data_IF_215377986418
#
_entry.id   IF_215377986418
#
_cell.length_a   1.000
_cell.length_b   1.000
_cell.length_c   1.000
_cell.angle_alpha   90.00
_cell.angle_beta   90.00
_cell.angle_gamma   90.00
#
_symmetry.space_group_name_H-M   'P 1'
#
loop_
_entity.id
_entity.type
_entity.pdbx_description
1 polymer ?
#
# COMPACT_ATOMS: atom_id res chain seq x y z
N UNK A 1 32.01 6.71 -1.57
CA UNK A 1 32.07 7.87 0.20
C UNK A 1 30.64 8.51 -0.56
N UNK A 2 29.69 8.07 -0.03
CA UNK A 2 28.76 8.77 -0.33
C UNK A 2 28.35 10.05 0.04
N UNK A 3 27.69 11.43 -0.45
CA UNK A 3 27.33 12.48 0.78
C UNK A 3 26.10 11.94 1.42
N UNK A 4 26.09 12.72 2.49
CA UNK A 4 24.86 11.91 3.36
C UNK A 4 23.39 12.33 2.93
N UNK A 5 22.87 11.92 3.15
CA UNK A 5 21.15 12.08 3.10
C UNK A 5 20.61 13.73 2.83
N UNK A 6 21.04 14.28 3.45
CA UNK A 6 20.86 15.53 4.33
C UNK A 6 21.51 16.79 3.22
N UNK A 7 22.33 16.23 2.80
CA UNK A 7 23.02 16.91 1.18
C UNK A 7 22.30 17.39 0.05
N UNK A 8 21.47 16.12 -0.19
CA UNK A 8 20.68 16.01 -1.69
C UNK A 8 19.37 16.37 -1.42
N UNK A 9 18.99 16.87 0.06
CA UNK A 9 17.53 17.57 0.44
C UNK A 9 17.40 18.94 0.21
N UNK A 10 18.82 19.15 0.21
CA UNK A 10 19.39 20.56 0.70
C UNK A 10 19.87 21.04 -0.89
N UNK A 11 19.76 20.21 -1.77
CA UNK A 11 20.45 20.74 -3.28
C UNK A 11 19.64 21.67 -3.81
N UNK A 12 20.26 23.01 -4.57
CA UNK A 12 19.01 24.11 -4.57
C UNK A 12 18.38 23.42 -6.33
N UNK A 13 19.00 22.15 -6.90
CA UNK A 13 18.53 22.07 -8.00
C UNK A 13 16.85 20.81 -7.58
N UNK A 14 17.25 20.37 -6.54
CA UNK A 14 15.95 19.56 -6.12
C UNK A 14 14.75 20.45 -5.50
N UNK A 15 15.53 21.34 -4.52
CA UNK A 15 14.55 22.33 -4.58
C UNK A 15 13.38 22.89 -5.28
N UNK A 16 14.03 23.33 -6.56
CA UNK A 16 13.72 24.08 -7.91
C UNK A 16 12.66 22.94 -8.43
N UNK A 17 13.26 22.00 -8.68
CA UNK A 17 12.36 20.73 -9.07
C UNK A 17 11.41 20.31 -8.33
N UNK A 18 11.22 20.22 -6.96
CA UNK A 18 9.57 20.23 -6.18
C UNK A 18 8.76 21.51 -6.50
N UNK A 19 9.52 22.66 -6.38
CA UNK A 19 8.90 23.75 -6.61
C UNK A 19 8.02 23.77 -8.12
N UNK A 20 9.25 23.50 -8.65
CA UNK A 20 8.31 23.67 -10.56
C UNK A 20 6.86 22.52 -10.28
N UNK A 21 7.32 21.38 -9.82
CA UNK A 21 6.11 20.36 -10.13
C UNK A 21 5.15 20.27 -9.94
N UNK A 22 5.47 21.50 -8.21
CA UNK A 22 3.92 21.72 -7.54
C UNK A 22 3.31 22.72 -8.12
N UNK A 23 4.06 23.92 -8.96
CA UNK A 23 3.24 24.42 -9.64
C UNK A 23 2.52 24.00 -10.70
N UNK A 24 3.50 22.99 -11.60
CA UNK A 24 3.33 22.41 -12.64
C UNK A 24 1.54 21.95 -12.64
N UNK A 25 1.91 21.24 -11.23
CA UNK A 25 0.56 20.19 -10.38
C UNK A 25 -0.59 21.26 -10.77
N UNK A 26 -0.53 22.67 -10.30
CA UNK A 26 -1.64 23.58 -9.83
C UNK A 26 -2.34 24.01 -11.25
N UNK A 27 -1.68 23.58 -12.63
CA UNK A 27 -2.08 23.29 -13.51
C UNK A 27 -2.56 22.45 -14.62
N UNK A 28 -2.67 21.38 -14.19
CA UNK A 28 -3.13 19.93 -14.32
C UNK A 28 -4.15 19.69 -13.96
N UNK A 29 -4.84 18.91 -14.95
CA UNK A 29 -6.50 18.01 -14.25
C UNK A 29 -6.19 16.96 -14.54
N UNK A 30 -7.02 16.12 -13.80
CA UNK A 30 -7.41 14.88 -13.49
C UNK A 30 -6.31 13.94 -14.38
N UNK A 31 -6.40 13.38 -15.45
CA UNK A 31 -5.68 12.43 -16.49
C UNK A 31 -4.17 13.29 -16.59
N UNK A 32 -3.59 14.54 -15.71
CA UNK A 32 -2.23 14.94 -16.16
C UNK A 32 -2.43 16.37 -17.13
N UNK A 33 -3.27 16.25 -18.30
CA UNK A 33 -3.30 17.49 -19.25
C UNK A 33 -3.47 18.41 -18.35
N UNK A 34 -3.08 19.83 -19.49
CA UNK A 34 -2.97 21.00 -18.99
C UNK A 34 -4.22 21.85 -19.89
N UNK A 35 -5.19 22.36 -19.88
CA UNK A 35 -5.85 23.13 -20.67
C UNK A 35 -5.24 24.04 -21.39
N UNK A 36 -5.29 24.43 -22.19
CA UNK A 36 -4.94 25.98 -23.00
C UNK A 36 -5.68 26.81 -22.46
N UNK A 37 -6.97 26.97 -22.00
CA UNK A 37 -7.49 28.00 -21.37
C UNK A 37 -8.37 27.61 -20.01
N UNK A 38 -8.10 27.99 -18.77
CA UNK A 38 -9.38 28.23 -17.55
C UNK A 38 -10.19 28.84 -18.39
N UNK A 39 -11.41 28.93 -19.50
CA UNK A 39 -11.95 30.11 -19.12
C UNK A 39 -12.94 30.41 -18.88
N UNK A 40 -13.24 30.91 -17.16
CA UNK A 40 -14.59 30.71 -16.79
C UNK A 40 -14.89 32.42 -17.93
N UNK A 41 -16.46 31.63 -17.84
CA UNK A 41 -17.36 32.44 -19.41
C UNK A 41 -17.29 33.66 -18.37
N UNK A 42 -17.15 34.57 -18.35
CA UNK A 42 -17.37 35.79 -18.18
C UNK A 42 -16.32 37.25 -17.71
N UNK A 43 -15.04 36.60 -18.17
CA UNK A 43 -14.01 37.64 -17.54
C UNK A 43 -13.53 38.30 -18.72
N UNK A 44 -12.99 39.59 -19.02
CA UNK A 44 -12.34 40.91 -19.69
C UNK A 44 -11.35 40.15 -20.28
N UNK A 45 -10.83 39.92 -20.75
CA UNK A 45 -9.36 39.74 -21.66
C UNK A 45 -8.83 40.64 -20.75
N UNK A 46 -7.50 40.61 -19.62
CA UNK A 46 -6.87 41.81 -19.67
C UNK A 46 -5.24 41.07 -20.62
N UNK A 47 -4.81 42.47 -20.89
CA UNK A 47 -3.59 41.72 -22.07
C UNK A 47 -2.05 41.38 -21.52
N UNK A 48 -2.21 40.50 -20.10
CA UNK A 48 -1.23 40.05 -19.36
C UNK A 48 -0.99 38.71 -18.83
N UNK A 49 -1.97 37.64 -19.40
CA UNK A 49 -1.79 36.31 -19.07
C UNK A 49 -1.36 35.85 -19.74
N UNK A 50 0.10 35.26 -19.27
CA UNK A 50 0.67 34.19 -19.67
C UNK A 50 -0.18 32.48 -19.63
N UNK A 51 0.01 32.34 -21.17
CA UNK A 51 -0.82 31.11 -21.26
C UNK A 51 -0.98 30.18 -20.71
N UNK A 52 -1.54 29.00 -19.92
CA UNK A 52 -1.33 27.57 -19.06
C UNK A 52 -0.56 26.82 -19.52
N UNK A 53 0.12 27.12 -20.97
CA UNK A 53 0.30 26.23 -21.70
C UNK A 53 2.59 26.73 -21.99
N UNK A 54 2.30 28.50 -21.94
CA UNK A 54 3.63 28.97 -21.46
C UNK A 54 4.23 29.17 -20.19
N UNK A 55 3.37 29.06 -19.38
CA UNK A 55 3.90 28.85 -17.58
C UNK A 55 3.93 26.96 -17.76
N UNK A 56 3.63 26.46 -17.95
CA UNK A 56 3.84 24.47 -18.07
C UNK A 56 5.05 24.50 -18.59
N UNK A 57 5.34 25.23 -19.82
CA UNK A 57 6.50 24.43 -20.62
C UNK A 57 7.82 25.84 -19.79
N UNK A 58 7.29 26.94 -19.25
CA UNK A 58 8.54 27.70 -18.34
C UNK A 58 8.87 26.68 -16.87
N UNK A 59 7.58 25.85 -16.18
CA UNK A 59 7.97 25.13 -15.09
C UNK A 59 8.63 23.44 -15.67
N UNK A 60 8.48 22.87 -16.59
CA UNK A 60 8.98 21.74 -17.84
C UNK A 60 10.53 22.22 -17.79
N UNK A 61 10.61 23.12 -17.89
CA UNK A 61 12.47 23.49 -18.59
C UNK A 61 13.05 23.46 -17.26
N UNK A 62 12.57 24.25 -16.06
CA UNK A 62 12.76 24.46 -14.91
C UNK A 62 13.34 22.83 -14.28
N UNK A 63 12.35 21.86 -14.27
CA UNK A 63 12.06 20.45 -14.13
C UNK A 63 13.30 19.61 -15.22
N UNK A 64 13.70 19.82 -16.57
CA UNK A 64 14.68 18.97 -16.88
C UNK A 64 15.99 19.60 -16.12
N UNK A 65 15.96 21.03 -16.14
CA UNK A 65 17.40 22.23 -16.34
C UNK A 65 18.14 20.76 -14.57
N UNK A 66 16.56 21.19 -13.96
CA UNK A 66 16.94 20.43 -12.36
C UNK A 66 17.17 18.70 -12.35
N UNK A 67 17.08 18.04 -13.27
CA UNK A 67 17.24 16.83 -13.60
C UNK A 67 18.39 16.34 -14.16
N UNK A 68 18.82 17.23 -14.99
CA UNK A 68 20.12 17.40 -15.66
C UNK A 68 21.41 17.64 -14.61
N UNK A 69 20.82 18.53 -13.82
CA UNK A 69 21.78 19.30 -12.44
C UNK A 69 21.74 17.92 -11.50
N UNK A 70 20.89 17.21 -11.17
CA UNK A 70 21.21 16.45 -10.14
C UNK A 70 21.42 14.92 -10.89
N UNK A 71 21.43 14.55 -12.10
CA UNK A 71 21.66 13.47 -12.73
C UNK A 71 23.13 12.85 -12.82
N UNK A 72 24.08 13.65 -11.94
CA UNK A 72 25.67 13.24 -11.25
C UNK A 72 25.38 12.57 -10.10
N UNK A 73 24.69 12.13 -9.35
CA UNK A 73 24.25 11.54 -7.83
C UNK A 73 23.57 10.33 -8.42
N UNK A 74 22.76 9.97 -9.88
CA UNK A 74 22.26 8.80 -10.43
C UNK A 74 23.06 8.35 -11.42
N UNK A 75 24.28 7.69 -11.48
CA UNK A 75 24.78 7.37 -12.71
C UNK A 75 24.37 5.99 -12.99
N UNK A 76 24.07 5.65 -11.92
CA UNK A 76 23.06 4.16 -12.48
C UNK A 76 21.63 4.28 -13.06
N UNK A 77 21.30 5.39 -13.02
CA UNK A 77 19.82 5.90 -13.69
C UNK A 77 20.23 6.84 -14.70
N UNK A 78 21.47 7.13 -15.67
CA UNK A 78 21.50 7.89 -16.52
C UNK A 78 20.55 7.51 -17.82
N UNK A 79 20.41 6.77 -18.37
CA UNK A 79 19.38 6.16 -19.33
C UNK A 79 17.94 6.73 -19.06
N UNK A 80 17.63 6.18 -17.86
CA UNK A 80 15.86 7.04 -17.25
C UNK A 80 15.96 8.09 -17.16
N UNK A 81 16.91 8.72 -16.23
CA UNK A 81 16.80 10.65 -16.25
C UNK A 81 17.01 10.97 -17.38
N UNK A 82 17.72 10.67 -18.51
CA UNK A 82 17.69 11.39 -19.99
C UNK A 82 16.74 11.01 -21.10
N UNK A 83 15.81 10.07 -20.50
CA UNK A 83 14.91 9.74 -20.98
C UNK A 83 13.63 10.39 -20.80
N UNK A 84 13.36 10.74 -19.51
CA UNK A 84 12.15 11.77 -18.76
C UNK A 84 12.19 13.18 -19.23
N UNK A 85 13.77 13.51 -19.57
CA UNK A 85 13.73 14.91 -20.10
C UNK A 85 13.21 14.87 -21.36
N UNK A 86 13.29 13.76 -22.03
CA UNK A 86 12.70 13.49 -23.67
C UNK A 86 11.23 13.26 -23.73
N UNK A 87 10.49 12.69 -22.40
CA UNK A 87 9.28 12.47 -22.37
C UNK A 87 8.71 13.96 -22.46
N UNK A 88 9.07 14.80 -21.57
CA UNK A 88 8.41 16.19 -21.06
C UNK A 88 8.79 17.07 -21.86
N UNK A 89 10.34 16.87 -23.05
CA UNK A 89 10.02 17.25 -24.37
C UNK A 89 8.85 16.92 -25.63
N UNK A 90 8.53 16.06 -25.34
CA UNK A 90 7.39 15.37 -26.39
C UNK A 90 6.16 15.51 -25.51
N UNK A 91 6.00 15.92 -24.35
CA UNK A 91 4.53 16.24 -23.61
C UNK A 91 4.56 17.48 -24.01
N UNK A 92 5.79 18.21 -23.76
CA UNK A 92 5.63 19.98 -24.46
C UNK A 92 4.99 20.18 -25.87
N UNK A 93 5.69 19.33 -26.89
CA UNK A 93 5.69 19.60 -28.21
C UNK A 93 4.13 19.14 -28.72
N UNK A 94 3.40 17.95 -27.83
CA UNK A 94 2.46 17.83 -27.87
C UNK A 94 1.24 18.57 -27.88
N UNK A 95 1.57 19.56 -26.44
CA UNK A 95 1.05 20.92 -26.14
C UNK A 95 -0.34 19.99 -25.03
N UNK A 96 0.60 19.66 -24.59
CA UNK A 96 0.12 19.17 -23.14
C UNK A 96 -0.67 18.51 -22.96
N UNK A 97 -1.06 17.31 -23.81
CA UNK A 97 -2.03 16.65 -23.73
C UNK A 97 -2.02 15.65 -22.79
N UNK A 98 -2.68 14.40 -22.57
CA UNK A 98 -2.67 13.52 -21.65
C UNK A 98 -1.27 12.83 -21.82
N UNK A 99 -0.63 12.59 -20.62
CA UNK A 99 0.97 12.56 -20.80
C UNK A 99 1.24 11.33 -21.06
N UNK A 100 2.40 10.34 -21.30
CA UNK A 100 2.71 9.74 -22.16
C UNK A 100 4.31 9.15 -21.54
N UNK A 101 4.89 8.30 -20.65
CA UNK A 101 5.88 8.38 -20.37
C UNK A 101 6.47 6.70 -20.13
N UNK A 102 5.70 5.96 -20.97
CA UNK A 102 5.99 4.68 -21.67
C UNK A 102 7.79 4.82 -21.62
N UNK A 103 8.26 4.95 -22.12
CA UNK A 103 10.28 5.11 -22.67
C UNK A 103 10.69 5.42 -21.30
N UNK A 104 10.52 6.43 -20.57
CA UNK A 104 11.56 6.55 -19.40
C UNK A 104 10.75 5.23 -18.05
N UNK A 105 9.51 4.76 -18.17
CA UNK A 105 9.33 3.81 -17.51
C UNK A 105 9.51 2.34 -17.79
N UNK A 106 9.66 2.20 -18.87
CA UNK A 106 10.62 0.92 -19.16
C UNK A 106 11.90 0.88 -19.26
N UNK A 107 13.05 2.28 -19.15
CA UNK A 107 14.22 2.44 -18.82
C UNK A 107 14.65 2.48 -17.18
N UNK A 108 13.85 3.06 -16.47
CA UNK A 108 13.39 2.84 -14.79
C UNK A 108 13.44 1.11 -14.48
N UNK A 109 15.00 0.86 -13.92
CA UNK A 109 15.34 -0.57 -13.38
C UNK A 109 15.90 -0.63 -12.12
N UNK A 110 14.80 0.27 -11.21
CA UNK A 110 14.99 -0.25 -9.74
C UNK A 110 15.50 -1.62 -9.15
N UNK A 111 14.97 -2.76 -9.78
CA UNK A 111 15.26 -4.56 -9.51
C UNK A 111 16.47 -4.23 -9.64
N UNK A 112 17.53 -3.77 -10.34
CA UNK A 112 18.80 -4.01 -10.94
C UNK A 112 19.90 -3.67 -9.74
N UNK A 113 19.10 -2.75 -9.01
CA UNK A 113 20.42 -1.84 -7.75
C UNK A 113 20.14 -2.13 -6.32
N UNK A 114 19.80 -3.39 -6.14
CA UNK A 114 19.15 -3.93 -4.48
C UNK A 114 20.66 -3.80 -3.41
N UNK A 115 21.17 -2.91 -3.45
CA UNK A 115 22.12 -2.51 -2.73
C UNK A 115 21.77 -1.44 -1.71
N UNK A 116 22.11 -1.51 -0.43
CA UNK A 116 21.81 -0.84 0.75
C UNK A 116 21.87 0.90 0.36
N UNK A 117 21.41 1.80 0.01
CA UNK A 117 21.93 2.87 0.32
C UNK A 117 21.86 3.95 -0.80
N UNK A 118 21.78 2.78 -2.02
CA UNK A 118 21.52 3.32 -3.38
C UNK A 118 20.22 4.22 -3.04
N UNK A 119 20.81 5.13 -4.03
CA UNK A 119 19.38 6.27 -4.21
C UNK A 119 19.01 6.31 -5.76
N UNK A 120 17.77 6.49 -6.14
CA UNK A 120 16.91 7.13 -6.93
C UNK A 120 16.05 8.35 -7.04
N UNK A 121 16.25 9.03 -8.30
CA UNK A 121 15.06 10.27 -8.41
C UNK A 121 14.33 9.33 -9.35
N UNK A 122 13.04 9.62 -8.77
CA UNK A 122 12.05 9.24 -9.05
C UNK A 122 11.15 10.23 -9.79
N UNK A 123 10.61 10.39 -10.96
CA UNK A 123 9.94 11.59 -11.60
C UNK A 123 8.97 11.28 -12.54
N UNK A 124 7.51 10.91 -12.20
CA UNK A 124 6.36 10.66 -13.34
C UNK A 124 5.41 11.49 -13.40
N UNK A 125 4.47 11.90 -14.31
CA UNK A 125 3.20 12.20 -14.25
C UNK A 125 2.65 10.16 -13.59
N UNK A 126 2.24 10.53 -12.30
CA UNK A 126 1.73 9.12 -11.59
C UNK A 126 0.40 9.28 -10.55
N UNK A 127 0.03 8.61 -10.34
CA UNK A 127 -1.10 8.54 -8.90
C UNK A 127 -0.75 8.11 -8.25
N UNK A 128 -0.82 8.14 -6.77
CA UNK A 128 -0.38 7.74 -5.66
C UNK A 128 -1.58 6.59 -5.42
N UNK A 129 -1.18 5.25 -5.11
CA UNK A 129 -1.82 4.13 -4.75
C UNK A 129 -2.66 4.81 -3.24
N UNK A 130 -3.97 4.32 -2.95
CA UNK A 130 -4.79 5.15 -1.77
C UNK A 130 -4.53 6.62 -1.40
N UNK A 131 -3.89 7.24 -2.36
CA UNK A 131 -3.87 8.56 -2.72
C UNK A 131 -4.88 9.81 -3.56
N UNK A 132 -4.25 10.62 -4.08
CA UNK A 132 -4.99 11.05 -5.51
C UNK A 132 -5.02 10.12 -7.09
N UNK A 133 -5.76 10.22 -7.39
CA UNK A 133 -6.16 9.61 -8.89
C UNK A 133 -5.77 10.37 -9.83
N UNK A 134 -5.04 11.61 -9.59
CA UNK A 134 -4.50 12.48 -10.68
C UNK A 134 -3.69 12.22 -10.97
N UNK A 135 -3.06 11.87 -12.07
CA UNK A 135 -1.92 11.27 -12.69
C UNK A 135 -0.87 13.10 -13.08
N UNK A 136 -0.88 13.51 -11.96
CA UNK A 136 0.22 14.76 -12.06
C UNK A 136 1.67 14.22 -11.54
N UNK A 137 2.38 15.73 -12.53
CA UNK A 137 3.98 15.21 -12.30
C UNK A 137 4.19 14.94 -10.75
N UNK A 138 4.53 13.91 -10.13
CA UNK A 138 5.30 13.77 -9.05
C UNK A 138 6.50 13.84 -9.08
N UNK A 139 7.63 14.38 -8.24
CA UNK A 139 8.65 13.38 -8.10
C UNK A 139 9.16 12.96 -6.61
N UNK A 140 10.26 12.00 -6.49
CA UNK A 140 10.42 11.33 -5.33
C UNK A 140 12.06 11.36 -5.25
N UNK A 141 12.92 11.36 -3.90
CA UNK A 141 13.86 11.05 -3.31
C UNK A 141 13.93 9.80 -2.59
N UNK A 142 14.17 8.56 -3.22
CA UNK A 142 14.30 7.46 -2.41
C UNK A 142 16.04 6.73 -2.40
N UNK A 143 15.74 5.93 -1.32
CA UNK A 143 16.88 5.32 -0.94
C UNK A 143 16.67 3.48 -0.78
N UNK A 144 17.47 2.70 -1.36
CA UNK A 144 16.95 0.91 -1.28
C UNK A 144 17.81 0.90 -0.22
N UNK A 145 16.32 -0.05 0.81
CA UNK A 145 16.62 -0.88 1.68
C UNK A 145 16.93 -2.23 1.64
N UNK A 146 18.45 -2.66 1.67
CA UNK A 146 18.87 -4.14 1.57
C UNK A 146 19.41 -4.43 2.75
N UNK A 147 18.71 -4.74 4.29
CA UNK A 147 19.59 -5.77 5.00
C UNK A 147 19.88 -7.12 4.74
N UNK A 148 21.12 -7.20 4.90
CA UNK A 148 21.26 -8.47 4.49
C UNK A 148 20.21 -9.86 5.03
N UNK A 149 19.73 -9.67 5.88
CA UNK A 149 18.60 -10.92 6.02
C UNK A 149 17.35 -11.00 4.73
N UNK A 150 17.53 -9.83 3.96
CA UNK A 150 16.49 -9.11 3.00
C UNK A 150 17.02 -10.08 2.05
N UNK A 151 18.47 -9.68 1.86
CA UNK A 151 18.97 -10.56 0.79
C UNK A 151 19.03 -12.48 0.69
N UNK A 152 19.09 -12.73 2.06
CA UNK A 152 19.06 -14.12 2.23
C UNK A 152 17.73 -15.19 2.03
N UNK A 153 16.17 -13.77 2.54
CA UNK A 153 15.34 -14.71 2.65
C UNK A 153 14.96 -14.49 0.95
N UNK A 154 15.69 -13.61 0.24
CA UNK A 154 15.43 -13.74 -1.46
C UNK A 154 15.59 -14.91 -2.49
N UNK A 155 17.05 -15.32 -1.61
CA UNK A 155 18.10 -16.16 -2.24
C UNK A 155 17.54 -17.64 -1.99
N UNK A 156 16.53 -17.43 -0.91
CA UNK A 156 15.93 -18.79 -0.59
C UNK A 156 14.50 -19.14 -0.84
N UNK A 157 13.06 -19.55 -0.51
CA UNK A 157 12.14 -19.91 -0.68
C UNK A 157 11.17 -18.32 -0.88
N UNK A 158 11.35 -17.48 -0.64
CA UNK A 158 11.07 -15.79 -0.49
C UNK A 158 11.53 -14.84 -2.27
N UNK A 159 12.12 -15.64 -2.84
CA UNK A 159 12.66 -15.27 -4.21
C UNK A 159 11.27 -13.71 -4.82
N UNK A 160 11.32 -13.02 -4.11
CA UNK A 160 10.54 -12.02 -4.97
C UNK A 160 11.47 -11.01 -5.30
N UNK A 161 11.79 -10.72 -6.68
CA UNK A 161 12.85 -10.13 -7.52
C UNK A 161 11.93 -8.40 -7.90
N UNK A 162 10.69 -8.80 -7.79
CA UNK A 162 10.53 -7.85 -8.26
C UNK A 162 9.94 -6.33 -7.38
N UNK A 163 9.89 -6.79 -6.06
CA UNK A 163 9.86 -5.85 -5.02
C UNK A 163 11.19 -5.20 -4.52
N UNK A 164 11.29 -3.29 -4.61
CA UNK A 164 12.17 -3.24 -4.15
C UNK A 164 11.87 -2.63 -2.95
N UNK A 165 12.26 -2.99 -1.74
CA UNK A 165 11.68 -2.08 -0.41
C UNK A 165 12.82 -0.41 -0.27
N UNK A 166 11.87 0.49 -0.46
CA UNK A 166 12.64 1.42 -0.51
C UNK A 166 12.03 2.72 0.89
N UNK A 167 13.54 3.77 1.51
CA UNK A 167 12.83 4.43 2.06
C UNK A 167 12.72 5.88 1.50
N UNK A 168 11.71 6.67 1.84
CA UNK A 168 11.59 7.67 1.60
C UNK A 168 12.56 8.80 2.15
N UNK A 169 13.64 9.97 1.13
CA UNK A 169 14.31 10.66 1.47
C UNK A 169 13.69 12.20 1.59
N UNK A 170 13.00 12.41 0.37
CA UNK A 170 12.36 13.36 0.07
C UNK A 170 11.05 13.68 -0.73
N UNK A 171 10.04 14.23 -1.28
CA UNK A 171 9.01 13.82 -2.08
C UNK A 171 7.64 14.72 -1.70
N UNK A 172 7.08 15.53 -3.21
CA UNK A 172 6.05 16.35 -3.96
C UNK A 172 4.70 15.67 -3.22
N UNK A 173 4.16 16.87 -3.01
CA UNK A 173 2.61 16.75 -2.03
C UNK A 173 1.77 15.51 -2.90
N UNK A 174 2.04 15.43 -3.50
CA UNK A 174 1.10 13.80 -4.11
C UNK A 174 1.46 13.04 -2.79
N UNK A 175 2.63 12.32 -2.88
CA UNK A 175 3.38 11.46 -1.58
C UNK A 175 3.25 11.68 -0.62
N UNK A 176 2.77 12.97 0.05
CA UNK A 176 2.68 13.43 1.17
C UNK A 176 1.79 12.51 2.02
N UNK A 177 0.57 12.57 1.65
CA UNK A 177 -0.07 12.09 2.31
C UNK A 177 -0.56 10.82 2.47
N UNK A 178 -0.54 9.52 1.59
CA UNK A 178 -0.92 8.35 1.47
C UNK A 178 0.19 7.34 0.73
N UNK A 179 1.37 7.23 0.45
CA UNK A 179 1.53 6.16 -0.40
C UNK A 179 2.10 5.29 0.66
N UNK A 180 2.47 3.77 -0.16
CA UNK A 180 2.91 2.77 0.39
C UNK A 180 3.79 1.97 -0.83
N UNK A 181 3.08 2.10 -1.96
CA UNK A 181 3.83 1.23 -2.90
C UNK A 181 3.87 2.06 -4.56
N UNK A 182 4.67 2.10 -5.20
CA UNK A 182 4.62 2.61 -6.54
C UNK A 182 5.00 1.58 -7.39
N UNK A 183 3.86 1.03 -8.20
CA UNK A 183 3.96 0.24 -9.56
C UNK A 183 4.13 1.42 -10.45
N UNK A 184 4.72 0.57 -11.83
CA UNK A 184 4.82 1.06 -13.32
C UNK A 184 3.43 1.41 -13.86
N UNK A 185 2.11 0.67 -13.55
CA UNK A 185 0.70 1.02 -13.85
C UNK A 185 0.30 2.36 -13.42
N UNK A 186 1.05 2.82 -12.43
CA UNK A 186 0.95 4.22 -11.63
C UNK A 186 1.51 5.20 -12.77
N UNK A 187 2.23 5.18 -13.35
CA UNK A 187 2.44 6.08 -14.60
C UNK A 187 1.76 6.28 -15.08
N UNK A 188 1.41 7.34 -15.76
CA UNK A 188 0.66 7.69 -17.17
C UNK A 188 1.19 7.19 -18.52
N UNK A 189 0.77 6.23 -19.22
CA UNK A 189 1.29 5.70 -20.56
C UNK A 189 0.24 5.55 -21.08
N UNK A 190 0.82 5.67 -22.61
CA UNK A 190 -0.56 5.03 -23.74
C UNK A 190 -0.73 3.45 -23.79
N UNK A 191 -0.02 3.00 -23.22
CA UNK A 191 -0.35 1.08 -23.17
C UNK A 191 0.84 0.99 -21.99
N UNK A 192 0.53 -0.33 -21.41
CA UNK A 192 0.42 -1.28 -20.00
C UNK A 192 1.56 -2.11 -20.13
N UNK A 193 2.74 -2.30 -20.42
CA UNK A 193 3.74 -3.74 -21.16
C UNK A 193 3.42 -4.57 -19.93
N UNK A 194 3.80 -5.23 -19.77
CA UNK A 194 4.44 -6.00 -18.54
C UNK A 194 5.25 -5.66 -17.75
N UNK A 195 4.96 -5.63 -16.48
CA UNK A 195 6.24 -5.02 -15.44
C UNK A 195 6.92 -6.09 -14.68
N UNK A 196 7.85 -5.94 -13.96
CA UNK A 196 8.86 -6.54 -13.84
C UNK A 196 9.57 -5.87 -12.32
N UNK A 197 8.70 -4.90 -11.79
CA UNK A 197 9.72 -4.46 -10.08
C UNK A 197 8.13 -3.76 -9.66
N UNK A 198 7.90 -3.37 -8.14
CA UNK A 198 7.72 -2.48 -7.42
C UNK A 198 8.21 -2.13 -6.41
N UNK A 199 7.85 -0.77 -6.44
CA UNK A 199 8.69 -0.12 -4.95
C UNK A 199 7.74 -0.33 -3.98
N UNK A 200 8.46 -0.51 -2.92
CA UNK A 200 7.60 -0.41 -1.48
C UNK A 200 8.07 0.44 -0.53
N UNK A 201 7.24 0.95 -0.08
CA UNK A 201 7.59 2.15 0.74
C UNK A 201 6.91 2.16 2.08
N UNK A 202 7.80 1.24 3.49
CA UNK A 202 7.38 1.24 4.49
C UNK A 202 7.92 2.63 5.84
N UNK A 203 8.65 3.05 5.26
CA UNK A 203 8.77 4.35 6.22
C UNK A 203 7.91 4.88 7.00
N UNK A 204 6.75 5.30 6.16
CA UNK A 204 5.01 5.75 6.91
C UNK A 204 4.71 4.89 7.47
N UNK A 205 4.53 3.35 6.64
CA UNK A 205 3.22 2.55 7.66
C UNK A 205 4.11 2.21 8.75
N UNK A 206 5.41 2.12 8.85
CA UNK A 206 5.65 1.48 10.31
C UNK A 206 5.85 2.90 11.10
N UNK A 207 5.84 4.44 10.70
CA UNK A 207 5.45 5.58 11.44
C UNK A 207 3.70 5.34 12.12
N UNK A 208 3.18 5.28 11.21
CA UNK A 208 1.71 5.13 11.14
C UNK A 208 1.30 3.96 12.50
N UNK A 209 1.94 2.78 12.07
CA UNK A 209 1.61 1.20 12.69
C UNK A 209 2.24 2.04 14.28
N UNK A 210 2.90 2.51 14.62
CA UNK A 210 3.86 2.59 15.79
C UNK A 210 2.93 3.18 16.61
N UNK A 211 2.53 4.67 15.98
CA UNK A 211 1.64 5.58 16.68
C UNK A 211 0.36 5.17 17.04
N UNK A 212 -0.27 4.53 16.10
CA UNK A 212 -1.73 3.84 16.37
C UNK A 212 -1.69 2.51 17.17
N UNK A 213 -1.04 2.02 17.29
CA UNK A 213 -0.95 0.75 18.17
C UNK A 213 -0.23 1.13 19.62
N UNK A 214 0.29 1.99 19.78
CA UNK A 214 0.97 2.59 20.83
C UNK A 214 -0.21 3.19 21.78
N UNK A 215 -1.09 4.06 20.69
CA UNK A 215 -2.50 4.88 21.37
C UNK A 215 -4.00 3.69 21.55
N UNK A 216 -3.92 2.73 20.73
CA UNK A 216 -4.66 1.83 21.45
C UNK A 216 -4.36 0.97 22.31
N UNK A 217 -2.75 0.50 22.33
CA UNK A 217 -2.74 -0.03 23.53
C UNK A 217 -2.88 0.65 24.89
N UNK A 218 -2.58 1.69 24.98
CA UNK A 218 -2.83 2.92 26.36
C UNK A 218 -4.34 2.81 26.31
N UNK A 219 -5.32 3.06 25.27
CA UNK A 219 -6.92 3.31 25.29
C UNK A 219 -6.96 1.98 25.72
N UNK A 220 -7.10 0.52 25.50
CA UNK A 220 -7.11 -0.74 25.88
C UNK A 220 -6.86 -1.62 26.81
N UNK A 221 -5.30 -0.58 27.39
CA UNK A 221 -4.63 -0.97 28.31
C UNK A 221 -4.18 -2.28 28.35
N UNK A 222 -3.86 -2.57 26.93
CA UNK A 222 -3.08 -3.79 26.29
C UNK A 222 -1.45 -3.54 27.01
N UNK A 223 -0.71 -4.75 27.37
CA UNK A 223 0.33 -4.98 27.90
C UNK A 223 0.74 -5.74 26.54
N UNK A 224 1.84 -5.64 26.13
CA UNK A 224 2.58 -5.98 25.06
C UNK A 224 3.84 -6.80 25.66
N UNK A 225 4.06 -7.79 24.77
CA UNK A 225 5.34 -8.31 25.24
C UNK A 225 6.66 -7.36 24.38
N UNK A 226 7.78 -7.72 25.66
CA UNK A 226 9.02 -6.39 25.28
C UNK A 226 9.29 -6.74 23.74
N UNK A 227 9.41 -7.95 23.52
CA UNK A 227 9.65 -7.89 21.75
C UNK A 227 9.19 -6.90 20.80
N UNK A 228 7.63 -6.80 21.71
CA UNK A 228 6.57 -6.12 20.59
C UNK A 228 6.45 -4.46 20.72
N UNK A 229 7.28 -4.06 21.81
CA UNK A 229 7.49 -2.93 22.46
C UNK A 229 8.60 -2.13 21.66
N UNK A 230 9.29 -3.37 21.42
CA UNK A 230 10.62 -2.72 20.86
C UNK A 230 9.91 -2.27 19.68
N UNK A 231 9.26 -2.75 18.51
CA UNK A 231 8.86 -2.19 17.47
C UNK A 231 8.24 -0.50 17.72
N UNK A 232 7.51 -0.72 18.89
CA UNK A 232 6.78 0.67 18.96
C UNK A 232 8.22 1.83 19.15
N UNK A 233 9.23 1.20 19.52
CA UNK A 233 10.25 2.51 19.76
C UNK A 233 11.12 2.99 19.20
N UNK A 234 11.90 1.63 18.18
CA UNK A 234 12.44 1.71 17.29
C UNK A 234 11.38 1.87 15.60
N UNK A 235 12.27 2.84 14.71
CA UNK A 235 11.92 3.04 13.63
C UNK A 235 12.43 2.01 12.51
N UNK A 236 13.76 1.59 12.08
CA UNK A 236 14.15 0.98 11.59
C UNK A 236 13.92 -0.27 11.68
N UNK A 237 14.02 -0.90 13.10
CA UNK A 237 13.29 -2.35 12.82
C UNK A 237 11.55 -2.48 12.44
N UNK A 238 10.52 -1.18 12.70
CA UNK A 238 9.81 -1.45 12.39
C UNK A 238 9.84 -1.62 10.76
N UNK A 239 10.23 -0.81 10.37
CA UNK A 239 11.06 -0.48 8.87
C UNK A 239 10.76 -1.99 8.32
N UNK A 240 11.99 -2.45 9.01
CA UNK A 240 12.62 -3.96 8.28
C UNK A 240 11.65 -4.86 8.39
N UNK A 241 10.70 -4.88 9.53
CA UNK A 241 10.18 -5.52 10.01
C UNK A 241 8.84 -5.56 8.95
N UNK A 242 8.22 -4.52 8.69
CA UNK A 242 7.22 -4.32 7.61
C UNK A 242 8.11 -4.95 6.27
N UNK A 243 9.19 -4.95 5.70
CA UNK A 243 9.69 -4.74 4.69
C UNK A 243 9.58 -6.85 4.45
N UNK A 244 10.03 -7.39 5.70
CA UNK A 244 9.99 -8.94 5.53
C UNK A 244 8.22 -9.05 5.24
N UNK A 245 7.20 -8.86 6.39
CA UNK A 245 6.08 -8.74 5.96
C UNK A 245 5.37 -8.82 4.42
N UNK A 246 5.81 -7.59 3.70
CA UNK A 246 5.42 -7.29 2.47
C UNK A 246 5.96 -8.55 1.18
N UNK A 247 7.62 -8.59 1.53
CA UNK A 247 8.20 -9.55 0.96
C UNK A 247 7.18 -10.91 0.47
N UNK A 248 6.77 -11.10 2.09
CA UNK A 248 5.99 -12.69 1.64
C UNK A 248 4.12 -13.06 1.44
N UNK A 249 3.42 -11.24 1.59
CA UNK A 249 2.56 -11.17 1.30
C UNK A 249 2.20 -10.80 -0.16
N UNK A 250 3.08 -9.88 -0.10
CA UNK A 250 2.62 -9.85 -1.79
C UNK A 250 3.05 -10.79 -3.07
N UNK A 251 4.45 -11.20 -2.60
CA UNK A 251 4.51 -12.68 -3.37
C UNK A 251 3.12 -14.10 -3.41
N UNK A 252 2.72 -13.59 -2.27
CA UNK A 252 0.68 -14.67 -2.03
C UNK A 252 0.19 -14.08 -2.87
N UNK A 253 -0.06 -12.78 -2.99
CA UNK A 253 -0.79 -12.56 -4.09
C UNK A 253 -0.36 -12.60 -5.89
N UNK A 254 0.79 -12.28 -6.08
CA UNK A 254 1.55 -12.54 -7.06
C UNK A 254 1.67 -13.78 -7.79
N UNK A 255 1.73 -14.73 -6.59
CA UNK A 255 2.10 -15.92 -7.17
C UNK A 255 1.74 -17.53 -6.63
N UNK A 256 1.06 -17.31 -5.54
CA UNK A 256 -0.18 -17.58 -4.59
C UNK A 256 0.25 -19.36 -4.95
N UNK A 257 -0.04 -19.99 -3.65
CA UNK A 257 -0.28 -21.26 -3.60
C UNK A 257 -1.47 -21.86 -3.99
N UNK A 258 -2.42 -21.26 -4.52
CA UNK A 258 -3.76 -21.47 -5.32
C UNK A 258 -3.15 -21.87 -7.23
N UNK A 259 -4.14 -22.35 -7.86
CA UNK A 259 -3.83 -22.85 -8.51
C UNK A 259 -4.66 -21.98 -9.55
N UNK A 260 -5.34 -20.67 -9.02
CA UNK A 260 -5.96 -19.61 -10.25
C UNK A 260 -5.43 -18.41 -9.25
N UNK A 261 -5.46 -17.35 -10.23
CA UNK A 261 -4.96 -15.97 -10.32
C UNK A 261 -6.09 -15.64 -8.93
N UNK A 262 -5.04 -15.57 -7.71
CA UNK A 262 -5.92 -14.64 -6.83
C UNK A 262 -6.22 -12.95 -6.56
N UNK A 263 -6.21 -12.23 -7.85
CA UNK A 263 -6.48 -11.05 -8.02
C UNK A 263 -7.89 -11.04 -8.89
N UNK A 264 -8.36 -11.48 -8.75
CA UNK A 264 -9.56 -11.90 -8.56
C UNK A 264 -10.63 -10.16 -8.49
N UNK A 265 -9.57 -9.48 -7.39
CA UNK A 265 -9.44 -8.28 -7.16
C UNK A 265 -9.79 -7.36 -8.15
N UNK A 266 -9.45 -7.48 -9.34
CA UNK A 266 -9.81 -6.81 -10.67
C UNK A 266 -10.99 -7.28 -11.39
N UNK A 267 -11.55 -7.76 -10.46
CA UNK A 267 -12.93 -8.44 -11.39
C UNK A 267 -14.15 -7.64 -10.53
N UNK A 268 -14.19 -6.77 -9.58
CA UNK A 268 -15.44 -6.31 -8.78
C UNK A 268 -16.26 -7.37 -8.14
N UNK A 269 -15.52 -7.41 -6.91
CA UNK A 269 -15.85 -8.50 -6.12
C UNK A 269 -16.75 -7.86 -4.97
N UNK A 270 -17.55 -8.27 -3.86
CA UNK A 270 -17.81 -7.77 -2.78
C UNK A 270 -16.94 -7.31 -1.79
N UNK A 271 -17.24 -6.46 -1.05
CA UNK A 271 -16.09 -5.90 -0.35
C UNK A 271 -15.53 -6.73 0.51
N UNK A 272 -16.77 -7.73 1.31
CA UNK A 272 -15.70 -8.79 2.64
C UNK A 272 -15.02 -9.63 1.63
N UNK A 273 -14.98 -9.81 0.35
CA UNK A 273 -13.86 -10.69 -0.32
C UNK A 273 -12.36 -10.32 -0.44
N UNK A 274 -12.43 -9.15 -0.58
CA UNK A 274 -11.11 -8.07 -0.71
C UNK A 274 -10.13 -8.26 0.95
N UNK A 275 -11.21 -7.79 1.41
CA UNK A 275 -10.83 -7.95 2.72
C UNK A 275 -10.36 -9.15 3.03
N UNK A 276 -10.80 -10.16 2.64
CA UNK A 276 -10.41 -12.09 2.98
C UNK A 276 -9.36 -12.86 2.53
N UNK A 277 -8.89 -11.57 1.44
CA UNK A 277 -7.84 -11.64 0.22
C UNK A 277 -6.74 -11.11 0.62
N UNK A 278 -7.13 -9.97 1.26
CA UNK A 278 -5.89 -9.32 2.24
C UNK A 278 -5.51 -10.04 3.04
N UNK A 279 -6.61 -10.83 4.40
CA UNK A 279 -6.53 -11.36 5.29
C UNK A 279 -5.56 -12.87 4.97
N UNK A 280 -6.11 -13.74 3.82
CA UNK A 280 -5.31 -14.41 3.46
C UNK A 280 -3.94 -14.69 3.36
N UNK A 281 -3.40 -13.09 2.48
CA UNK A 281 -2.13 -13.09 2.44
C UNK A 281 -1.35 -12.63 3.61
N UNK A 282 -2.13 -11.72 4.57
CA UNK A 282 -1.28 -11.78 5.96
C UNK A 282 -1.00 -12.44 6.71
N UNK A 283 -2.40 -13.74 6.65
CA UNK A 283 -2.08 -14.96 7.41
C UNK A 283 -0.72 -16.21 7.10
N UNK A 284 -0.94 -16.05 5.50
CA UNK A 284 0.37 -16.84 4.74
C UNK A 284 1.51 -16.45 5.34
N UNK A 285 2.03 -14.64 5.22
CA UNK A 285 2.92 -14.28 6.14
C UNK A 285 3.11 -14.72 7.29
N UNK A 286 1.72 -14.50 8.18
CA UNK A 286 1.88 -15.12 9.50
C UNK A 286 2.48 -16.56 9.73
N UNK A 287 1.79 -17.41 9.09
CA UNK A 287 2.17 -18.52 8.67
C UNK A 287 3.64 -19.23 9.03
N UNK A 288 4.23 -18.30 7.68
CA UNK A 288 5.77 -18.63 7.55
C UNK A 288 6.45 -17.93 8.18
N UNK A 289 6.56 -16.96 8.97
CA UNK A 289 7.04 -15.96 9.82
C UNK A 289 6.80 -17.15 11.33
N UNK A 290 5.77 -17.71 11.69
CA UNK A 290 5.54 -19.10 12.84
C UNK A 290 6.74 -20.24 12.30
N UNK A 291 6.70 -20.59 10.81
CA UNK A 291 7.39 -21.52 10.44
C UNK A 291 9.18 -21.15 10.67
N UNK A 292 9.06 -20.25 10.18
CA UNK A 292 10.54 -19.46 10.56
C UNK A 292 11.05 -19.25 12.21
N UNK A 293 10.64 -18.56 12.56
CA UNK A 293 10.40 -18.33 14.47
C UNK A 293 10.94 -19.75 14.96
N UNK A 294 10.00 -20.42 14.69
CA UNK A 294 10.01 -21.98 15.10
C UNK A 294 11.44 -22.86 14.77
N UNK A 295 11.97 -22.05 13.24
CA UNK A 295 12.95 -23.11 12.87
C UNK A 295 14.16 -22.68 13.00
N UNK A 296 14.89 -23.61 12.65
CA UNK A 296 16.52 -24.00 13.06
C UNK A 296 17.75 -23.42 12.48
N UNK A 297 17.13 -23.58 11.07
CA UNK A 297 17.66 -23.08 9.57
C UNK A 297 18.07 -21.70 9.24
N UNK A 298 17.13 -21.01 10.01
CA UNK A 298 17.72 -19.64 9.48
C UNK A 298 18.70 -18.65 10.86
N UNK A 299 19.07 -17.45 9.86
CA UNK A 299 20.05 -17.07 11.08
C UNK A 299 18.98 -16.16 12.16
N UNK A 300 19.29 -16.07 13.39
CA UNK A 300 18.92 -15.61 14.62
C UNK A 300 18.27 -14.12 13.72
N UNK A 301 18.56 -13.41 13.10
CA UNK A 301 18.27 -11.99 13.07
C UNK A 301 17.32 -12.12 11.72
N UNK A 302 16.75 -13.04 10.96
CA UNK A 302 15.74 -13.53 10.16
C UNK A 302 14.73 -14.20 11.37
N UNK A 303 15.13 -15.12 11.99
CA UNK A 303 14.20 -15.47 13.16
C UNK A 303 13.29 -14.32 13.81
N UNK A 304 14.54 -13.37 14.44
CA UNK A 304 13.96 -11.71 15.09
C UNK A 304 12.52 -11.12 14.05
N UNK A 305 13.41 -11.14 13.15
CA UNK A 305 11.74 -10.50 12.07
C UNK A 305 10.69 -11.52 12.05
N UNK A 306 10.91 -12.99 11.54
CA UNK A 306 9.70 -13.41 11.66
C UNK A 306 8.59 -13.28 12.97
N UNK A 307 9.36 -13.40 14.50
CA UNK A 307 8.47 -13.31 15.62
C UNK A 307 7.90 -11.95 15.64
N UNK A 308 8.79 -10.64 14.85
CA UNK A 308 8.22 -9.34 14.92
C UNK A 308 7.22 -9.13 14.15
N UNK A 309 7.01 -9.88 12.75
CA UNK A 309 6.41 -10.01 11.86
C UNK A 309 4.92 -10.51 12.78
N UNK A 310 4.79 -11.49 13.00
CA UNK A 310 3.78 -12.06 13.94
C UNK A 310 2.84 -10.90 14.64
N UNK A 311 3.74 -9.94 15.50
CA UNK A 311 3.07 -9.06 16.09
C UNK A 311 2.70 -7.73 15.16
N UNK A 312 4.03 -7.84 14.27
CA UNK A 312 3.12 -6.41 13.25
C UNK A 312 1.65 -6.67 12.41
N UNK A 313 1.56 -7.85 12.17
CA UNK A 313 0.35 -8.05 11.28
C UNK A 313 -0.73 -8.31 12.18
N UNK A 314 -0.62 -8.47 13.57
CA UNK A 314 -1.78 -8.83 14.68
C UNK A 314 -2.24 -7.55 14.71
N UNK A 315 -1.26 -6.50 15.17
CA UNK A 315 -1.54 -5.49 16.18
C UNK A 315 -2.31 -4.13 14.90
N UNK A 316 -1.43 -4.57 13.76
CA UNK A 316 -1.89 -3.30 12.34
C UNK A 316 -3.40 -3.57 12.47
N UNK A 317 -3.57 -5.25 11.79
CA UNK A 317 -4.56 -5.55 11.63
C UNK A 317 -6.06 -5.48 12.97
N UNK A 318 -5.55 -5.41 13.84
CA UNK A 318 -6.81 -5.46 14.90
C UNK A 318 -6.90 -3.79 15.43
N UNK A 319 -6.03 -2.99 15.31
CA UNK A 319 -6.02 -1.44 15.69
C UNK A 319 -6.08 -0.28 14.90
N UNK A 320 -5.07 -0.59 13.71
CA UNK A 320 -5.20 0.18 12.44
C UNK A 320 -6.17 0.01 11.17
N UNK A 321 -6.06 -0.86 10.85
CA UNK A 321 -7.06 -1.59 9.39
C UNK A 321 -8.40 -1.40 9.27
N UNK A 322 -8.46 -2.12 10.93
CA UNK A 322 -10.05 -2.72 11.21
C UNK A 322 -10.64 -0.77 11.47
N UNK A 323 -10.04 -0.07 11.51
CA UNK A 323 -10.90 1.81 12.16
C UNK A 323 -9.83 2.71 10.61
N UNK A 324 -9.30 2.20 9.95
CA UNK A 324 -9.03 3.49 8.68
C UNK A 324 -10.05 3.70 7.95
N UNK A 325 -9.79 4.76 7.19
CA UNK A 325 -10.14 4.86 5.84
C UNK A 325 -11.78 5.12 6.15
N UNK A 326 -12.94 5.47 4.98
CA UNK A 326 -14.55 5.64 5.36
C UNK A 326 -14.61 4.15 4.89
N UNK A 327 -15.95 3.66 5.32
CA UNK A 327 -16.12 2.47 5.38
C UNK A 327 -15.97 1.62 3.70
N UNK A 328 -16.72 3.24 3.04
CA UNK A 328 -17.23 2.39 1.67
C UNK A 328 -16.02 2.13 0.81
N UNK A 329 -14.70 2.27 1.55
CA UNK A 329 -13.34 1.88 0.51
C UNK A 329 -12.34 1.73 1.93
N UNK A 330 -13.10 0.83 3.13
CA UNK A 330 -12.46 0.21 3.60
C UNK A 330 -12.70 -1.39 4.30
N UNK A 331 -12.48 -1.89 3.12
CA UNK A 331 -12.18 -3.27 2.94
C UNK A 331 -11.80 -4.00 3.61
N UNK A 332 -10.81 -3.91 4.49
CA UNK A 332 -9.94 -4.07 5.18
C UNK A 332 -9.82 -3.86 6.57
N UNK A 333 -10.93 -3.36 6.99
CA UNK A 333 -12.03 -3.49 8.23
C UNK A 333 -12.53 -4.93 8.63
N UNK A 334 -12.97 -5.58 6.99
CA UNK A 334 -13.94 -6.77 7.50
C UNK A 334 -12.22 -7.78 8.21
N UNK A 335 -11.33 -7.65 7.77
CA UNK A 335 -10.20 -8.67 7.92
C UNK A 335 -9.63 -8.16 9.39
N UNK A 336 -9.57 -6.75 9.84
CA UNK A 336 -9.22 -6.48 10.95
C UNK A 336 -9.71 -7.03 12.15
N UNK A 337 -11.40 -7.05 11.73
CA UNK A 337 -12.18 -7.34 12.18
C UNK A 337 -13.10 -9.22 12.78
N UNK A 338 -12.72 -9.56 11.37
CA UNK A 338 -12.87 -11.29 11.82
C UNK A 338 -11.49 -11.28 12.35
N UNK A 339 -10.42 -11.05 12.17
CA UNK A 339 -8.51 -11.59 12.96
C UNK A 339 -9.15 -11.38 14.71
N UNK A 340 -9.44 -9.79 14.83
CA UNK A 340 -10.29 -9.80 16.22
C UNK A 340 -11.18 -10.68 16.92
N UNK A 341 -12.38 -10.90 16.33
CA UNK A 341 -13.24 -12.06 16.45
C UNK A 341 -12.69 -13.32 16.54
N UNK A 342 -12.00 -13.87 16.10
CA UNK A 342 -11.21 -14.91 15.61
C UNK A 342 -10.61 -15.58 17.30
N UNK A 343 -9.40 -14.14 17.32
CA UNK A 343 -9.38 -14.59 18.57
C UNK A 343 -9.80 -14.59 19.57
N UNK A 344 -10.85 -13.60 19.84
CA UNK A 344 -11.49 -13.57 20.97
C UNK A 344 -12.74 -15.07 21.21
N UNK A 345 -13.23 -15.16 20.63
CA UNK A 345 -13.96 -16.55 20.05
C UNK A 345 -13.09 -18.10 20.32
N UNK A 346 -11.66 -18.10 20.41
CA UNK A 346 -10.78 -19.25 20.42
C UNK A 346 -10.21 -18.85 21.21
N UNK A 347 -10.95 -17.75 22.32
CA UNK A 347 -9.85 -18.07 23.42
C UNK A 347 -8.62 -17.87 23.68
N UNK A 348 -8.12 -16.92 22.83
CA UNK A 348 -6.86 -15.90 22.79
C UNK A 348 -6.66 -14.83 23.65
N UNK A 349 -8.02 -13.62 23.45
CA UNK A 349 -7.98 -12.44 23.18
C UNK A 349 -9.13 -12.19 24.45
N UNK A 350 -8.94 -11.75 25.62
CA UNK A 350 -10.17 -11.26 26.36
C UNK A 350 -9.75 -9.66 26.94
N UNK A 351 -11.40 -9.60 27.17
CA UNK A 351 -11.47 -8.48 27.93
C UNK A 351 -11.73 -8.68 29.56
N UNK A 352 -11.13 -8.13 30.20
CA UNK A 352 -11.08 -8.33 31.76
C UNK A 352 -11.01 -6.90 32.73
N UNK A 353 -11.72 -6.60 33.17
CA UNK A 353 -11.50 -5.07 34.47
C UNK A 353 -11.42 -4.38 33.22
N UNK A 354 -11.97 -3.73 32.28
CA UNK A 354 -11.62 -3.24 31.76
C UNK A 354 -10.37 -2.87 30.15
N UNK A 355 -9.26 -4.01 31.02
CA UNK A 355 -8.25 -3.89 30.22
C UNK A 355 -8.34 -5.32 28.72
N UNK A 356 -7.48 -4.96 27.73
CA UNK A 356 -7.30 -6.13 26.68
C UNK A 356 -6.27 -6.84 27.13
N UNK A 357 -6.48 -7.87 26.99
CA UNK A 357 -5.10 -9.07 27.23
C UNK A 357 -5.22 -9.87 25.75
N UNK A 358 -3.95 -10.55 25.80
CA UNK A 358 -3.71 -11.78 24.34
C UNK A 358 -2.82 -12.63 25.20
N UNK A 359 -2.89 -14.23 25.10
CA UNK A 359 -2.42 -14.97 25.52
C UNK A 359 -1.12 -15.69 24.49
N UNK A 360 -0.23 -14.76 23.95
CA UNK A 360 0.71 -14.79 23.11
C UNK A 360 1.46 -16.33 22.75
N UNK A 361 1.81 -16.88 24.08
CA UNK A 361 2.00 -18.15 23.49
C UNK A 361 0.83 -19.40 22.94
N UNK A 362 -0.70 -18.96 22.62
CA UNK A 362 -1.37 -19.56 22.47
C UNK A 362 -1.70 -19.07 20.77
N UNK A 363 -1.81 -17.73 20.79
CA UNK A 363 -1.71 -17.08 19.17
C UNK A 363 -1.27 -17.38 18.15
N UNK A 364 0.01 -17.73 17.67
CA UNK A 364 0.18 -18.68 16.49
C UNK A 364 -0.49 -19.62 16.01
N UNK A 365 -1.15 -20.25 16.64
CA UNK A 365 -1.81 -21.71 16.30
C UNK A 365 -3.13 -21.02 16.15
N UNK A 366 -3.74 -20.53 16.82
CA UNK A 366 -5.11 -20.28 16.69
C UNK A 366 -5.46 -18.79 15.52
N UNK A 367 -4.37 -18.60 14.75
CA UNK A 367 -4.10 -17.44 13.98
C UNK A 367 -3.75 -18.24 12.47
N UNK A 368 -2.94 -19.09 12.68
CA UNK A 368 -2.71 -19.85 11.95
C UNK A 368 -4.07 -20.99 11.55
N UNK A 369 -4.88 -21.17 12.49
CA UNK A 369 -5.86 -22.11 11.95
C UNK A 369 -6.69 -21.36 11.12
N UNK A 370 -6.88 -20.16 11.55
CA UNK A 370 -7.69 -18.91 10.43
C UNK A 370 -7.82 -18.91 9.21
N UNK A 371 -6.06 -18.63 8.96
CA UNK A 371 -5.49 -18.77 7.20
C UNK A 371 -5.69 -20.22 7.28
N UNK A 372 -6.09 -21.46 7.58
CA UNK A 372 -6.01 -22.57 6.78
C UNK A 372 -7.36 -22.77 6.45
N UNK A 373 -8.14 -21.68 7.46
CA UNK A 373 -9.88 -21.97 6.91
C UNK A 373 -9.90 -21.07 5.72
N UNK A 374 -9.32 -20.33 5.77
CA UNK A 374 -9.73 -19.61 4.23
C UNK A 374 -8.93 -20.11 2.76
N UNK A 375 -7.68 -20.82 3.50
CA UNK A 375 -6.95 -21.39 2.47
C UNK A 375 -7.96 -22.49 1.85
N UNK A 376 -8.06 -23.61 2.64
CA UNK A 376 -9.13 -24.58 2.39
C UNK A 376 -10.70 -24.12 1.86
N UNK A 377 -11.21 -22.64 1.90
CA UNK A 377 -12.09 -21.99 1.37
C UNK A 377 -11.94 -21.77 -0.29
N UNK A 378 -10.83 -21.55 -0.49
CA UNK A 378 -10.27 -21.22 -1.85
C UNK A 378 -9.54 -22.77 -2.59
N UNK A 379 -9.24 -23.66 -1.48
CA UNK A 379 -8.80 -24.43 -2.48
C UNK A 379 -10.68 -25.70 -2.73
N UNK A 380 -11.32 -25.31 -2.09
CA UNK A 380 -12.65 -25.87 -2.08
C UNK A 380 -13.20 -25.42 -3.30
N UNK A 381 -13.23 -23.91 -3.49
CA UNK A 381 -13.79 -23.51 -4.45
C UNK A 381 -13.37 -23.42 -6.14
N UNK A 382 -11.90 -24.21 -6.37
CA UNK A 382 -11.49 -24.40 -7.42
C UNK A 382 -12.28 -24.90 -8.79
N UNK A 383 -13.40 -25.43 -8.38
CA UNK A 383 -14.59 -26.30 -9.46
C UNK A 383 -15.42 -25.67 -8.83
N UNK A 384 -15.82 -24.22 -8.35
CA UNK A 384 -16.98 -24.20 -8.33
C UNK A 384 -17.03 -22.67 -9.04
N UNK A 385 -18.21 -22.37 -9.43
CA UNK A 385 -18.37 -21.20 -10.16
C UNK A 385 -18.65 -19.97 -9.09
N UNK A 386 -17.89 -18.81 -9.87
CA UNK A 386 -17.89 -17.77 -8.97
C UNK A 386 -18.78 -16.86 -7.66
N UNK A 387 -19.80 -17.12 -7.93
CA UNK A 387 -21.16 -17.03 -7.02
C UNK A 387 -21.17 -17.81 -6.08
N UNK A 388 -21.11 -19.10 -6.31
CA UNK A 388 -20.75 -20.29 -5.54
C UNK A 388 -19.43 -20.38 -4.60
N UNK A 389 -18.67 -19.44 -4.44
CA UNK A 389 -17.15 -18.98 -3.79
C UNK A 389 -17.68 -17.66 -2.73
N UNK A 390 -18.03 -16.89 -3.81
CA UNK A 390 -18.53 -15.68 -2.69
C UNK A 390 -19.45 -15.65 -1.44
N UNK A 391 -20.95 -17.27 -1.90
CA UNK A 391 -21.95 -17.37 -0.72
C UNK A 391 -20.88 -18.24 0.05
N UNK A 392 -19.97 -19.24 -0.07
CA UNK A 392 -19.22 -19.58 0.79
C UNK A 392 -18.08 -18.89 1.60
N UNK A 393 -17.49 -17.98 0.87
CA UNK A 393 -16.94 -16.91 1.37
C UNK A 393 -17.92 -16.42 2.49
N UNK A 394 -18.96 -15.79 1.90
CA UNK A 394 -19.64 -14.80 3.61
C UNK A 394 -20.34 -15.61 4.17
N UNK A 395 -20.38 -17.00 4.10
CA UNK A 395 -21.06 -18.11 5.19
C UNK A 395 -19.66 -17.51 6.31
N UNK A 396 -18.18 -18.15 5.84
CA UNK A 396 -17.12 -18.22 6.23
C UNK A 396 -17.26 -16.63 7.33
N UNK A 397 -17.23 -15.62 6.98
CA UNK A 397 -16.80 -14.35 7.46
C UNK A 397 -18.28 -14.23 8.21
N UNK A 398 -19.88 -14.57 8.03
CA UNK A 398 -21.02 -14.55 8.93
C UNK A 398 -20.81 -15.35 9.95
N UNK A 399 -20.28 -16.88 10.27
CA UNK A 399 -19.74 -17.13 11.32
C UNK A 399 -19.36 -16.89 12.70
N UNK A 400 -18.15 -15.26 11.83
CA UNK A 400 -17.23 -14.91 12.85
C UNK A 400 -17.96 -13.46 13.20
N UNK A 401 -18.15 -13.01 11.97
CA UNK A 401 -18.72 -11.44 12.16
C UNK A 401 -20.71 -11.57 11.94
N UNK A 402 -20.87 -10.67 12.58
CA UNK A 402 -22.70 -10.42 12.32
C UNK A 402 -22.67 -9.47 11.03
N UNK A 403 -23.27 -10.04 10.45
CA UNK A 403 -24.00 -9.39 8.87
C UNK A 403 -24.96 -8.05 9.66
N UNK A 404 -24.60 -7.44 8.56
CA UNK A 404 -26.21 -6.01 8.57
C UNK A 404 -27.71 -7.09 8.62
N UNK A 405 -28.08 -6.62 9.58
CA UNK A 405 -29.65 -7.25 8.49
C UNK A 405 -30.69 -7.66 7.89
N UNK A 406 -30.17 -5.99 7.06
CA UNK A 406 -30.63 -5.47 5.63
C UNK A 406 -29.50 -6.04 4.45
N UNK A 407 -29.14 -6.71 4.50
CA UNK A 407 -27.78 -6.83 3.47
C UNK A 407 -28.36 -7.99 2.90
N UNK A 408 -28.42 -8.33 1.21
CA UNK A 408 -28.91 -8.81 0.40
C UNK A 408 -28.46 -10.43 0.68
N UNK A 409 -27.00 -10.83 0.97
CA UNK A 409 -26.51 -11.83 1.53
C UNK A 409 -26.77 -12.07 2.59
N UNK A 410 -27.44 -11.41 3.90
CA UNK A 410 -27.94 -12.02 4.89
C UNK A 410 -29.50 -12.62 4.63
N UNK A 411 -30.21 -12.62 3.50
CA UNK A 411 -31.38 -13.26 3.22
C UNK A 411 -31.00 -14.44 2.16
N UNK A 412 -29.75 -14.50 2.10
CA UNK A 412 -29.75 -15.68 1.24
C UNK A 412 -29.76 -15.87 -0.53
N UNK A 413 -29.06 -17.08 -1.03
CA UNK A 413 -28.89 -16.78 -2.16
C UNK A 413 -29.75 -16.63 -3.29
N UNK A 414 -31.33 -17.07 -2.61
CA UNK A 414 -32.51 -16.84 -3.79
C UNK A 414 -32.69 -15.01 -3.72
N UNK A 415 -32.39 -14.19 -2.88
CA UNK A 415 -32.12 -12.94 -3.08
C UNK A 415 -31.47 -12.07 -3.76
N UNK A 416 -30.40 -12.62 -3.98
CA UNK A 416 -29.11 -12.12 -4.60
C UNK A 416 -29.71 -11.72 -6.09
N UNK A 417 -29.68 -10.34 -6.74
CA UNK A 417 -30.02 -9.94 -7.77
C UNK A 417 -29.14 -10.89 -9.05
N UNK A 418 -29.66 -12.36 -9.47
CA UNK A 418 -28.69 -13.28 -9.74
C UNK A 418 -28.99 -13.59 -11.43
N UNK A 419 -29.95 -12.41 -11.84
CA UNK A 419 -30.58 -12.21 -13.56
C UNK A 419 -29.94 -11.45 -14.15
N UNK A 420 -29.21 -11.97 -15.24
CA UNK A 420 -28.18 -11.55 -15.86
C UNK A 420 -27.20 -12.31 -16.64
N UNK A 421 -25.98 -12.33 -17.56
CA UNK A 421 -25.19 -13.05 -17.63
C UNK A 421 -24.06 -12.80 -16.42
N UNK A 422 -23.38 -14.10 -16.00
CA UNK A 422 -22.58 -14.09 -15.21
C UNK A 422 -21.78 -12.81 -14.61
N UNK A 423 -21.45 -12.48 -15.94
CA UNK A 423 -20.18 -11.00 -16.01
C UNK A 423 -20.75 -9.79 -15.33
N UNK A 424 -22.03 -9.85 -15.42
CA UNK A 424 -23.22 -8.60 -15.13
C UNK A 424 -23.66 -8.44 -13.57
N UNK A 425 -23.10 -9.41 -12.93
CA UNK A 425 -23.43 -9.65 -11.44
C UNK A 425 -22.41 -9.31 -10.55
N UNK A 426 -21.19 -9.23 -10.93
CA UNK A 426 -19.82 -8.73 -10.23
C UNK A 426 -20.63 -7.11 -9.91
N UNK A 427 -20.82 -6.60 -10.83
CA UNK A 427 -20.88 -5.09 -10.61
C UNK A 427 -22.34 -4.69 -9.52
N UNK A 428 -22.92 -5.79 -9.40
CA UNK A 428 -24.40 -5.22 -8.24
C UNK A 428 -24.43 -6.02 -7.03
N UNK A 429 -23.00 -6.27 -6.36
CA UNK A 429 -23.18 -6.82 -5.15
C UNK A 429 -21.44 -6.14 -4.29
N UNK A 430 -21.29 -5.22 -4.42
CA UNK A 430 -20.21 -4.30 -3.83
C UNK A 430 -20.68 -3.51 -2.92
N UNK A 431 -21.54 -3.90 -2.02
CA UNK A 431 -21.96 -3.31 -1.06
C UNK A 431 -21.10 -3.60 0.46
N UNK A 432 -20.42 -3.12 1.14
CA UNK A 432 -20.02 -3.85 2.58
C UNK A 432 -21.03 -3.92 3.61
N UNK A 433 -21.24 -5.07 3.94
CA UNK A 433 -22.12 -5.85 4.57
C UNK A 433 -21.92 -6.10 5.73
N UNK A 434 -21.08 -6.06 6.31
CA UNK A 434 -20.38 -6.08 7.89
C UNK A 434 -20.28 -4.89 8.71
N UNK A 435 -20.65 -4.20 9.46
CA UNK A 435 -21.08 -3.01 10.02
C UNK A 435 -19.61 -3.55 11.41
N UNK A 436 -19.50 -2.19 11.74
CA UNK A 436 -17.99 -2.46 13.37
C UNK A 436 -18.96 -2.84 14.02
N UNK A 437 -18.25 -3.68 15.20
CA UNK A 437 -18.75 -4.06 15.88
C UNK A 437 -18.84 -2.69 17.25
N UNK A 438 -19.28 -3.16 18.36
CA UNK A 438 -19.63 -2.38 19.55
C UNK A 438 -17.88 -1.80 19.69
N UNK A 439 -16.89 -3.13 19.75
CA UNK A 439 -15.73 -2.67 20.40
C UNK A 439 -15.21 -1.78 19.63
N UNK A 440 -15.26 -2.05 18.09
CA UNK A 440 -14.78 -1.06 17.34
C UNK A 440 -15.16 0.16 17.32
N UNK A 441 -16.48 0.34 16.86
CA UNK A 441 -17.33 2.04 17.01
C UNK A 441 -16.54 2.67 18.26
N UNK A 442 -16.21 2.29 19.93
CA UNK A 442 -16.18 2.61 20.56
C UNK A 442 -14.46 3.32 20.62
N UNK A 443 -13.45 2.15 20.46
CA UNK A 443 -12.50 2.32 19.95
C UNK A 443 -12.13 3.30 18.74
N UNK A 444 -12.67 3.26 17.90
CA UNK A 444 -12.81 4.48 16.77
C UNK A 444 -12.88 5.89 16.90
N UNK A 445 -13.96 5.71 17.67
CA UNK A 445 -14.36 7.59 18.22
C UNK A 445 -12.78 7.90 19.29
N UNK A 446 -12.09 6.73 19.97
CA UNK A 446 -10.93 7.15 21.06
C UNK A 446 -9.96 7.67 20.15
N UNK A 447 -9.53 6.77 19.33
CA UNK A 447 -7.98 6.89 18.50
C UNK A 447 -8.42 7.85 17.05
N UNK A 448 -9.86 7.78 16.62
CA UNK A 448 -9.50 8.86 15.07
C UNK A 448 -8.46 10.10 15.12
N UNK A 449 -8.55 10.88 16.15
CA UNK A 449 -7.51 12.01 16.51
C UNK A 449 -5.90 11.21 16.25
N UNK A 450 -5.97 10.40 16.57
CA UNK A 450 -4.52 10.05 16.39
C UNK A 450 -4.37 9.56 14.57
N UNK A 451 -5.13 9.04 14.27
CA UNK A 451 -4.91 8.26 13.08
C UNK A 451 -5.18 9.80 11.68
N UNK A 452 -6.43 10.84 12.42
CA UNK A 452 -5.95 11.80 11.58
C UNK A 452 -4.36 12.69 11.44
N UNK A 453 -3.76 11.97 12.91
CA UNK A 453 -2.92 12.89 13.11
C UNK A 453 -1.44 12.16 12.45
N UNK A 454 -1.71 11.11 12.24
CA UNK A 454 -0.27 10.12 11.19
C UNK A 454 -0.59 10.14 9.72
N UNK A 455 -1.97 11.64 8.98
CA UNK A 455 -1.78 11.96 7.45
C UNK A 455 -0.26 13.11 7.18
N UNK A 456 0.14 12.41 6.10
CA UNK A 456 1.57 13.14 5.67
C UNK A 456 2.74 12.94 6.92
N UNK A 457 2.66 11.62 7.60
CA UNK A 457 3.94 11.64 8.70
C UNK A 457 4.87 11.23 8.20
N UNK A 458 5.98 12.03 8.93
CA UNK A 458 7.46 11.51 7.84
C UNK A 458 8.01 10.38 9.32
N UNK A 459 8.95 9.85 8.52
CA UNK A 459 9.70 8.78 9.68
C UNK A 459 10.83 9.63 10.52
#
# INVERSE_FOLDING_TARGET
MDAPSADLIAEPAWIALKAAATALQGLQIKNGSIPESTSDEGASKSATQTSAHTAAAAHVATICSSIEQLAPHFPHDASYLATVITDFGRWVDGGFGEPDFLASILEFAPAAHRVAGIRHLVIFPMYTQNGSANRFVEAVLVEVLWPEFIAELEAGDYSNKMLVPLRFLDFTAGYDTNSAVLFPESVAMSSVPTFTWGALFQDREAARFRKVTQAAAEITGLTMPTDAEELLTDQTLAEETFIMWDLIHDRTHMSGDLPFDPFMIKQRMPFFLYGLEELRCDLTAFRESVKIDRGSATSPEIRRHARLVQYAVIFDRIFRFSMTGSRVRNYDAVAGQMLFAWMHQHGVLHWTNNKLSIDWAEVPDVVVALGDAIDELYWRSIDRPKISHWLAAYELVAATLTPHPASVWAKGADALPVTGAPGELTDQLMDDEFPLSMFYEALQRKISPVIESTVGIRA
#
